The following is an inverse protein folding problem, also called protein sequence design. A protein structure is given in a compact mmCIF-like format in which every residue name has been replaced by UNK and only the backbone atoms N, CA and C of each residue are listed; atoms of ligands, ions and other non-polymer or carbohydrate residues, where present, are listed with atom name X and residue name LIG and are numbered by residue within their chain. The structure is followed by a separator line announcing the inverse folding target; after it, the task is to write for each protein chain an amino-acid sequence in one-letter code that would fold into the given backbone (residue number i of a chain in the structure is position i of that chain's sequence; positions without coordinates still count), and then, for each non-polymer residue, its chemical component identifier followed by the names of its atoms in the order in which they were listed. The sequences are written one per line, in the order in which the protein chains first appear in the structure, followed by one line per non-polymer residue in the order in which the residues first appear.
data_IF_464933469889
#
_entry.id   IF_464933469889
#
_cell.length_a   1.000
_cell.length_b   1.000
_cell.length_c   1.000
_cell.angle_alpha   90.00
_cell.angle_beta   90.00
_cell.angle_gamma   90.00
#
_symmetry.space_group_name_H-M   'P 1'
#
loop_
_entity.id
_entity.type
_entity.pdbx_description
1 polymer ?
#
# COMPACT_ATOMS: atom_id res chain seq x y z
N UNK A 1 84.20 50.34 12.83
CA UNK A 1 84.27 51.24 14.15
C UNK A 1 83.35 50.55 15.03
N UNK A 2 84.68 49.86 16.05
CA UNK A 2 84.44 50.19 17.74
C UNK A 2 83.50 49.58 18.36
N UNK A 3 82.93 48.67 19.17
CA UNK A 3 83.87 47.78 20.07
C UNK A 3 83.54 47.00 21.07
N UNK A 4 83.08 46.20 21.28
CA UNK A 4 83.99 45.10 22.70
C UNK A 4 83.05 45.65 23.77
N UNK A 5 82.45 44.58 24.41
CA UNK A 5 83.66 43.53 25.54
C UNK A 5 82.70 43.07 26.42
N UNK A 6 82.80 41.95 26.21
CA UNK A 6 83.56 41.01 27.25
C UNK A 6 82.68 41.03 29.02
N UNK A 7 82.55 39.67 29.37
CA UNK A 7 82.97 39.11 30.64
C UNK A 7 81.69 38.94 31.49
N UNK A 8 81.83 37.46 31.75
CA UNK A 8 81.58 37.47 33.40
C UNK A 8 81.05 35.48 33.81
N UNK A 9 81.51 35.12 33.43
CA UNK A 9 81.69 33.63 34.35
C UNK A 9 81.42 33.78 35.91
N UNK A 10 80.51 33.24 36.64
CA UNK A 10 80.62 33.03 37.61
C UNK A 10 79.63 31.73 37.95
N UNK A 11 80.44 30.92 38.50
CA UNK A 11 80.92 29.45 39.14
C UNK A 11 79.37 29.12 40.00
N UNK A 12 78.82 28.16 40.20
CA UNK A 12 78.69 26.93 41.15
C UNK A 12 77.65 27.72 42.45
N UNK A 13 76.65 27.13 42.71
CA UNK A 13 76.52 26.14 43.95
C UNK A 13 75.26 24.96 43.90
N UNK A 14 76.07 23.92 43.55
CA UNK A 14 74.74 22.31 44.39
C UNK A 14 74.28 22.43 45.37
N UNK A 15 72.84 22.27 44.95
CA UNK A 15 72.25 21.50 46.19
C UNK A 15 70.82 21.22 46.40
N UNK A 16 70.53 20.11 46.52
CA UNK A 16 69.66 19.24 46.87
C UNK A 16 68.52 18.19 45.68
N UNK A 17 68.75 17.34 45.59
CA UNK A 17 67.89 15.97 45.37
C UNK A 17 66.52 15.83 46.07
N UNK A 18 65.36 16.38 45.79
CA UNK A 18 64.02 15.80 46.28
C UNK A 18 63.20 15.26 44.97
N UNK A 19 63.45 13.75 45.09
CA UNK A 19 62.62 13.05 43.97
C UNK A 19 60.93 12.92 44.49
N UNK A 20 60.12 14.11 44.21
CA UNK A 20 58.75 14.35 44.35
C UNK A 20 58.05 13.59 43.19
N UNK A 21 57.51 12.22 43.55
CA UNK A 21 56.80 11.07 42.48
C UNK A 21 55.53 11.92 42.14
N UNK A 22 55.59 12.46 40.88
CA UNK A 22 54.26 12.56 40.87
C UNK A 22 53.33 11.31 39.75
N UNK A 23 52.23 10.56 40.73
CA UNK A 23 51.49 9.63 40.07
C UNK A 23 50.90 10.85 38.48
N UNK A 24 50.99 9.75 37.55
CA UNK A 24 49.73 9.67 36.32
C UNK A 24 49.02 9.17 36.86
N UNK A 25 48.03 10.00 36.80
CA UNK A 25 46.67 9.57 36.78
C UNK A 25 46.01 9.64 35.77
N UNK A 26 46.20 8.51 35.01
CA UNK A 26 45.64 8.05 33.47
C UNK A 26 43.99 7.82 34.09
N UNK A 27 43.45 9.39 33.85
CA UNK A 27 41.98 8.95 33.75
C UNK A 27 41.84 8.47 32.53
N UNK A 28 41.37 7.38 32.56
CA UNK A 28 40.98 6.77 31.21
C UNK A 28 39.20 6.86 30.99
N UNK A 29 39.22 7.78 29.67
CA UNK A 29 38.31 8.33 29.51
C UNK A 29 37.99 7.11 28.35
N UNK A 30 36.99 5.86 28.86
CA UNK A 30 36.56 5.25 28.12
C UNK A 30 35.63 5.85 27.18
N UNK A 31 36.42 6.26 26.19
CA UNK A 31 35.20 6.86 25.42
C UNK A 31 34.62 5.33 24.62
N UNK A 32 33.19 5.86 25.18
CA UNK A 32 32.06 4.77 24.76
C UNK A 32 31.82 4.85 23.23
N UNK A 33 32.57 4.70 22.06
CA UNK A 33 31.98 4.89 20.81
C UNK A 33 30.73 4.06 20.65
N UNK A 34 29.31 4.63 20.69
CA UNK A 34 28.08 4.32 20.32
C UNK A 34 28.91 4.07 19.09
N UNK A 35 28.85 2.91 18.14
CA UNK A 35 28.46 2.78 16.83
C UNK A 35 27.64 3.36 16.38
N UNK A 36 28.01 4.77 15.36
CA UNK A 36 27.37 5.45 14.86
C UNK A 36 26.95 4.30 13.59
N UNK A 37 25.81 3.84 13.66
CA UNK A 37 25.43 2.97 12.69
C UNK A 37 24.61 4.07 11.86
N UNK A 38 25.56 3.92 10.69
CA UNK A 38 25.42 4.66 8.96
C UNK A 38 23.68 4.72 9.19
N UNK A 39 23.17 5.63 9.16
CA UNK A 39 21.64 6.08 8.73
C UNK A 39 20.85 5.41 7.76
N UNK A 40 20.61 4.43 7.31
CA UNK A 40 19.93 3.70 6.15
C UNK A 40 18.97 4.74 5.66
N UNK A 41 19.07 5.33 4.16
CA UNK A 41 17.82 5.54 3.86
C UNK A 41 17.28 4.92 2.60
N UNK A 42 15.79 4.31 2.88
CA UNK A 42 15.15 3.92 1.93
C UNK A 42 14.01 4.32 0.99
N UNK A 43 14.11 4.33 -0.07
CA UNK A 43 12.99 5.05 -1.08
C UNK A 43 11.99 4.36 -1.31
N UNK A 44 10.59 5.18 -0.70
CA UNK A 44 9.47 4.37 -1.06
C UNK A 44 8.59 4.82 -1.75
N UNK A 45 8.21 4.19 -3.59
CA UNK A 45 7.52 4.79 -4.28
C UNK A 45 5.75 4.22 -4.05
N UNK A 46 4.65 5.49 -4.33
CA UNK A 46 3.62 5.39 -4.32
C UNK A 46 2.71 6.11 -5.93
N UNK A 47 2.16 5.58 -6.13
CA UNK A 47 1.25 5.78 -7.75
C UNK A 47 0.59 7.06 -7.24
N UNK A 48 -0.55 6.98 -6.28
CA UNK A 48 -1.26 8.14 -6.33
C UNK A 48 -1.32 9.29 -5.31
N UNK A 49 -2.09 10.19 -5.89
CA UNK A 49 -1.39 11.45 -4.60
C UNK A 49 -1.63 10.99 -3.25
N UNK A 50 -1.05 12.08 -2.89
CA UNK A 50 -0.87 12.32 -0.93
C UNK A 50 -1.95 11.87 -0.43
N UNK A 51 -3.04 12.59 -0.64
CA UNK A 51 -4.36 11.84 0.28
C UNK A 51 -4.72 11.04 0.33
N UNK A 52 -4.67 9.72 -0.67
CA UNK A 52 -5.00 8.60 -0.53
C UNK A 52 -4.44 7.55 0.23
N UNK A 53 -5.36 7.19 0.80
CA UNK A 53 -5.56 6.04 1.78
C UNK A 53 -3.99 5.17 1.32
N UNK A 54 -3.56 4.39 0.22
CA UNK A 54 -2.11 4.49 0.05
C UNK A 54 -0.87 4.82 0.50
N UNK A 55 -1.32 6.42 0.25
CA UNK A 55 0.09 7.35 0.55
C UNK A 55 -0.53 7.16 1.99
N UNK A 56 -1.32 7.28 2.99
CA UNK A 56 -1.46 7.93 4.33
C UNK A 56 -0.86 6.26 4.91
N UNK A 57 -0.98 5.07 4.27
CA UNK A 57 -0.39 3.96 4.76
C UNK A 57 1.08 4.20 4.83
N UNK A 58 1.47 4.94 3.17
CA UNK A 58 2.89 4.91 3.64
C UNK A 58 3.45 5.52 4.65
N UNK A 59 2.68 6.51 5.12
CA UNK A 59 3.40 7.44 6.00
C UNK A 59 3.54 7.21 7.49
N UNK A 60 2.46 6.25 7.34
CA UNK A 60 2.67 5.55 8.67
C UNK A 60 3.86 4.68 8.99
N UNK A 61 3.54 3.62 7.53
CA UNK A 61 4.39 2.76 7.80
C UNK A 61 6.00 3.41 8.11
N UNK A 62 6.32 4.16 7.20
CA UNK A 62 7.91 5.13 7.54
C UNK A 62 7.63 5.36 9.15
N UNK A 63 6.67 6.13 9.53
CA UNK A 63 6.74 6.55 11.31
C UNK A 63 7.17 5.67 12.17
N UNK A 64 5.86 4.35 11.59
CA UNK A 64 6.67 3.13 12.62
C UNK A 64 8.04 2.51 12.50
N UNK A 65 8.16 2.46 11.37
CA UNK A 65 9.89 1.82 10.75
C UNK A 65 10.76 2.84 11.88
N UNK A 66 10.62 4.34 11.27
CA UNK A 66 11.84 5.43 11.61
C UNK A 66 11.88 5.35 13.12
N UNK A 67 11.02 4.85 13.74
CA UNK A 67 10.51 5.60 15.54
C UNK A 67 11.30 3.47 15.92
N UNK A 68 10.88 2.62 15.52
CA UNK A 68 10.81 1.05 15.78
C UNK A 68 12.61 0.81 15.50
N UNK A 69 12.97 1.54 14.85
CA UNK A 69 14.51 1.44 14.41
C UNK A 69 15.40 2.41 15.07
N UNK A 70 14.40 3.39 16.02
CA UNK A 70 15.31 4.15 16.63
C UNK A 70 16.14 5.18 15.76
N UNK A 71 15.54 5.40 14.36
CA UNK A 71 16.24 6.46 13.29
C UNK A 71 17.38 5.73 12.71
N UNK A 72 17.38 4.66 13.22
CA UNK A 72 18.93 3.19 12.00
C UNK A 72 18.15 3.89 10.39
N UNK A 73 17.11 3.46 10.77
CA UNK A 73 16.02 3.62 9.59
C UNK A 73 15.73 4.77 9.07
N UNK A 74 15.53 5.46 7.86
CA UNK A 74 14.71 6.74 7.10
C UNK A 74 14.22 6.46 6.30
N UNK A 75 13.42 6.93 5.92
CA UNK A 75 12.16 6.45 4.91
C UNK A 75 11.64 7.99 4.01
N UNK A 76 11.96 8.11 2.53
CA UNK A 76 12.18 9.13 2.19
C UNK A 76 10.60 8.38 0.83
N UNK A 77 9.81 9.22 1.34
CA UNK A 77 8.35 8.75 0.19
C UNK A 77 8.44 9.92 -0.89
N UNK A 78 7.49 8.77 -1.86
CA UNK A 78 7.60 9.94 -3.24
C UNK A 78 5.62 9.74 -3.84
N UNK A 79 5.01 10.04 -3.56
CA UNK A 79 3.77 9.73 -3.77
C UNK A 79 3.01 10.71 -4.88
N UNK A 80 2.41 10.03 -6.18
CA UNK A 80 1.91 10.54 -7.31
C UNK A 80 2.59 10.38 -8.39
N UNK A 81 2.83 9.12 -8.35
CA UNK A 81 4.33 8.33 -9.95
C UNK A 81 5.41 9.19 -9.74
N UNK A 82 5.62 10.06 -9.29
CA UNK A 82 6.87 10.91 -9.12
C UNK A 82 8.48 9.84 -9.56
N UNK A 83 8.43 9.18 -8.80
CA UNK A 83 9.44 7.84 -9.33
C UNK A 83 9.15 6.98 -10.25
N UNK A 84 7.56 5.72 -9.58
CA UNK A 84 7.25 5.38 -10.82
C UNK A 84 6.17 5.17 -10.62
N UNK A 85 5.51 5.06 -11.66
CA UNK A 85 4.04 4.99 -12.26
C UNK A 85 3.40 4.08 -11.90
N UNK A 86 2.17 3.80 -11.79
CA UNK A 86 1.24 2.87 -11.35
C UNK A 86 1.36 1.61 -12.57
N UNK A 87 1.92 1.68 -13.39
CA UNK A 87 1.85 0.79 -14.66
C UNK A 87 3.31 0.17 -14.42
N UNK A 88 4.49 0.28 -13.92
CA UNK A 88 5.77 0.09 -14.35
C UNK A 88 6.04 -0.06 -12.51
N UNK A 89 5.21 -0.10 -11.65
CA UNK A 89 5.37 0.21 -10.10
C UNK A 89 6.46 -1.34 -9.17
N UNK A 90 5.73 -2.41 -10.09
CA UNK A 90 6.58 -3.91 -9.51
C UNK A 90 8.02 -3.30 -10.15
N UNK A 91 8.12 -3.85 -11.74
CA UNK A 91 9.37 -4.16 -12.43
C UNK A 91 10.31 -2.76 -11.88
N UNK A 92 10.19 -1.83 -11.85
CA UNK A 92 10.77 -0.42 -11.05
C UNK A 92 11.30 -1.11 -9.47
N UNK A 93 10.74 -1.95 -8.56
CA UNK A 93 10.95 -2.17 -7.45
C UNK A 93 12.44 -3.00 -7.66
N UNK A 94 12.27 -4.03 -8.71
CA UNK A 94 12.72 -5.31 -8.89
C UNK A 94 14.10 -4.86 -9.60
N UNK A 95 13.65 -3.71 -10.75
CA UNK A 95 15.01 -3.20 -11.11
C UNK A 95 16.08 -2.18 -10.27
N UNK A 96 15.37 -2.00 -8.98
CA UNK A 96 16.21 -1.16 -7.68
C UNK A 96 15.99 0.23 -8.28
N UNK A 97 14.57 1.04 -9.16
CA UNK A 97 14.78 2.09 -9.55
C UNK A 97 13.52 2.72 -7.94
N UNK A 98 13.47 1.76 -7.15
CA UNK A 98 12.82 2.15 -6.11
C UNK A 98 12.87 1.39 -4.79
N UNK A 99 13.90 1.46 -4.12
CA UNK A 99 13.86 0.38 -2.77
C UNK A 99 12.42 -0.40 -2.12
N UNK A 100 11.26 0.24 -2.07
CA UNK A 100 9.79 0.01 -2.05
C UNK A 100 8.91 0.50 -3.05
N UNK A 101 8.31 0.00 -3.08
CA UNK A 101 6.66 0.28 -3.93
C UNK A 101 5.32 -0.49 -3.64
N UNK A 102 4.33 0.25 -4.15
CA UNK A 102 2.86 0.00 -3.83
C UNK A 102 2.22 0.09 -5.04
N UNK A 103 1.85 -0.88 -5.55
CA UNK A 103 1.45 -1.49 -6.66
C UNK A 103 -0.12 -1.61 -6.14
N UNK A 104 -1.17 -1.80 -7.36
CA UNK A 104 -2.30 -1.88 -6.80
C UNK A 104 -2.13 -3.51 -8.18
N UNK A 105 -2.49 -4.80 -7.49
CA UNK A 105 -2.00 -6.04 -8.57
C UNK A 105 -3.19 -5.94 -9.54
N UNK A 106 -4.04 -5.29 -9.69
CA UNK A 106 -4.92 -5.26 -10.94
C UNK A 106 -4.70 -4.66 -12.24
N UNK A 107 -3.71 -3.75 -11.96
CA UNK A 107 -2.82 -3.22 -13.10
C UNK A 107 -1.98 -4.03 -14.23
N UNK A 108 -1.74 -4.98 -13.73
CA UNK A 108 -1.11 -6.37 -14.45
C UNK A 108 -2.04 -7.78 -14.39
N UNK A 109 -2.85 -7.84 -15.51
CA UNK A 109 -4.47 -9.01 -15.34
C UNK A 109 -3.36 -10.04 -15.21
N UNK A 110 -3.86 -11.13 -14.76
CA UNK A 110 -3.20 -12.17 -14.87
C UNK A 110 -1.76 -12.35 -14.36
N UNK A 111 -1.39 -11.61 -14.09
CA UNK A 111 0.13 -11.46 -13.03
C UNK A 111 0.23 -12.48 -12.27
N UNK A 112 -0.69 -12.20 -11.11
CA UNK A 112 -0.60 -12.23 -9.71
C UNK A 112 -2.07 -13.58 -9.16
N UNK A 113 -2.10 -14.34 -9.62
CA UNK A 113 -3.35 -15.70 -9.59
C UNK A 113 -3.78 -15.80 -8.54
N UNK A 114 -2.90 -15.74 -7.50
CA UNK A 114 -3.23 -15.89 -5.62
C UNK A 114 -4.02 -15.00 -5.33
N UNK A 115 -3.64 -13.63 -5.65
CA UNK A 115 -4.09 -12.54 -5.23
C UNK A 115 -5.42 -12.34 -6.15
N UNK A 116 -5.82 -12.49 -7.25
CA UNK A 116 -7.05 -12.49 -7.99
C UNK A 116 -8.29 -13.13 -7.19
N UNK A 117 -7.85 -14.30 -6.74
CA UNK A 117 -8.95 -15.06 -6.12
C UNK A 117 -9.25 -14.04 -4.67
N UNK A 118 -8.86 -13.25 -4.26
CA UNK A 118 -9.45 -12.07 -2.87
C UNK A 118 -10.59 -10.99 -3.89
N UNK A 119 -9.77 -10.84 -5.45
CA UNK A 119 -10.71 -9.84 -6.06
C UNK A 119 -11.72 -10.46 -6.76
N UNK A 120 -12.04 -11.24 -6.69
CA UNK A 120 -13.56 -12.04 -7.10
C UNK A 120 -14.87 -11.48 -6.48
N UNK A 121 -15.94 -11.59 -7.48
CA UNK A 121 -17.32 -11.02 -6.70
C UNK A 121 -17.80 -12.41 -5.06
N UNK A 122 -16.78 -11.80 -4.26
CA UNK A 122 -17.14 -12.75 -3.27
C UNK A 122 -17.80 -12.49 -1.83
N UNK A 123 -18.73 -10.86 -2.46
CA UNK A 123 -19.49 -10.04 -0.99
C UNK A 123 -18.50 -10.26 0.12
N UNK A 124 -17.32 -9.04 0.05
CA UNK A 124 -16.43 -8.73 1.49
C UNK A 124 -17.41 -7.79 2.30
N UNK A 125 -17.45 -8.01 3.54
CA UNK A 125 -17.99 -6.98 4.08
C UNK A 125 -17.13 -5.85 4.48
N UNK A 126 -16.69 -5.58 4.48
CA UNK A 126 -15.29 -4.62 4.58
C UNK A 126 -13.68 -4.35 3.92
N UNK A 127 -12.99 -3.42 3.75
CA UNK A 127 -11.49 -3.88 3.41
C UNK A 127 -10.74 -4.73 4.27
N UNK A 128 -11.23 -4.58 5.58
CA UNK A 128 -10.14 -5.51 7.04
C UNK A 128 -10.20 -6.00 6.85
N UNK A 129 -11.26 -6.79 6.53
CA UNK A 129 -11.54 -8.53 6.59
C UNK A 129 -11.00 -9.13 5.37
N UNK A 130 -11.07 -8.09 4.23
CA UNK A 130 -10.15 -8.33 3.26
C UNK A 130 -8.91 -8.59 3.15
N UNK A 131 -8.12 -7.11 3.44
CA UNK A 131 -6.79 -6.98 3.63
C UNK A 131 -6.12 -8.36 4.82
N UNK A 132 -6.72 -8.60 5.90
CA UNK A 132 -6.52 -9.69 6.81
C UNK A 132 -6.42 -10.81 5.98
N UNK A 133 -7.31 -10.96 5.09
CA UNK A 133 -7.39 -12.47 4.71
C UNK A 133 -6.25 -12.80 2.91
N UNK A 134 -5.89 -11.39 2.90
CA UNK A 134 -5.11 -11.44 1.21
C UNK A 134 -3.55 -11.38 2.27
N UNK A 135 -3.14 -11.26 3.49
CA UNK A 135 -2.36 -11.30 3.82
C UNK A 135 -1.83 -12.21 4.45
N UNK A 136 -2.74 -13.48 4.71
CA UNK A 136 -2.74 -14.86 5.46
C UNK A 136 -2.41 -15.31 3.95
N UNK A 137 -3.51 -15.40 2.98
CA UNK A 137 -3.70 -16.34 2.11
C UNK A 137 -1.85 -15.88 1.22
N UNK A 138 -1.35 -15.17 1.28
CA UNK A 138 -0.32 -15.08 0.30
C UNK A 138 1.00 -15.41 0.81
N UNK A 139 0.82 -15.99 2.43
CA UNK A 139 1.76 -16.16 3.11
C UNK A 139 1.95 -17.28 2.97
N UNK A 140 0.53 -18.18 3.12
CA UNK A 140 0.80 -19.52 3.02
C UNK A 140 1.27 -20.26 1.81
N UNK A 141 0.17 -19.73 0.88
CA UNK A 141 0.92 -19.63 -0.74
C UNK A 141 2.16 -19.67 -0.81
N UNK A 142 2.79 -18.40 -0.95
CA UNK A 142 3.71 -18.00 -1.34
C UNK A 142 4.30 -17.73 -2.66
N UNK A 143 3.27 -17.29 -2.89
CA UNK A 143 2.93 -16.88 -4.69
C UNK A 143 4.54 -16.76 -5.31
N UNK A 144 5.10 -17.02 -6.77
CA UNK A 144 5.65 -17.33 -7.08
C UNK A 144 6.27 -16.14 -7.96
N UNK A 145 5.11 -15.01 -7.86
CA UNK A 145 5.55 -13.89 -8.58
C UNK A 145 5.78 -12.98 -7.97
N UNK A 146 6.19 -13.07 -6.75
CA UNK A 146 6.97 -12.25 -5.83
C UNK A 146 8.22 -12.80 -4.73
N UNK A 147 8.38 -13.90 -6.11
CA UNK A 147 10.06 -14.19 -5.62
C UNK A 147 11.32 -13.56 -5.38
N UNK A 148 10.98 -12.39 -6.64
CA UNK A 148 12.10 -11.43 -6.95
C UNK A 148 11.60 -10.36 -6.48
N UNK A 149 10.63 -10.38 -4.64
CA UNK A 149 10.94 -9.15 -4.19
C UNK A 149 10.71 -9.64 -2.90
N UNK A 150 10.55 -8.83 -1.64
CA UNK A 150 10.03 -9.01 -0.26
C UNK A 150 8.64 -8.23 -0.16
N UNK A 151 7.73 -9.34 -0.14
CA UNK A 151 6.29 -8.88 0.53
C UNK A 151 6.01 -7.73 1.89
N UNK A 152 6.16 -6.50 1.87
CA UNK A 152 6.29 -6.48 3.31
C UNK A 152 4.35 -5.83 3.66
N UNK A 153 3.81 -5.93 2.71
CA UNK A 153 2.34 -6.30 3.36
C UNK A 153 1.44 -5.99 2.49
N UNK A 154 0.06 -6.28 2.57
CA UNK A 154 -0.53 -6.36 1.22
C UNK A 154 -2.27 -6.13 1.98
N UNK A 155 -2.59 -5.31 1.17
CA UNK A 155 -4.36 -4.64 1.90
C UNK A 155 -5.19 -4.46 0.74
N UNK A 156 -6.59 -4.32 0.68
CA UNK A 156 -7.21 -4.43 -0.31
C UNK A 156 -8.16 -2.95 0.00
N UNK A 157 -8.54 -1.76 -0.92
CA UNK A 157 -9.76 -1.17 -0.76
C UNK A 157 -11.12 -2.10 -0.16
N UNK A 158 -11.80 -1.00 0.70
CA UNK A 158 -13.21 -1.48 0.52
C UNK A 158 -13.84 -2.13 -0.99
N UNK A 159 -15.02 -2.89 -0.66
CA UNK A 159 -15.67 -3.14 -1.49
C UNK A 159 -15.68 -2.31 -2.55
N UNK A 160 -16.08 -2.52 -3.98
CA UNK A 160 -16.21 -1.45 -4.84
C UNK A 160 -17.51 -1.41 -5.17
N UNK A 161 -18.06 0.02 -5.56
CA UNK A 161 -19.80 0.62 -5.86
C UNK A 161 -19.54 0.99 -6.82
N UNK A 162 -20.92 1.72 -7.60
CA UNK A 162 -20.45 2.18 -8.86
C UNK A 162 -20.90 4.18 -8.76
N UNK A 163 -20.08 4.54 -9.16
CA UNK A 163 -20.25 6.08 -9.15
C UNK A 163 -20.34 6.81 -10.66
N UNK A 164 -21.54 7.36 -11.00
CA UNK A 164 -21.88 7.53 -12.18
C UNK A 164 -22.37 9.17 -12.10
N UNK A 165 -22.31 9.83 -13.36
CA UNK A 165 -22.89 11.04 -13.81
C UNK A 165 -24.65 10.67 -13.54
N UNK A 166 -25.47 9.29 -14.01
CA UNK A 166 -26.54 9.46 -13.94
C UNK A 166 -26.82 8.36 -12.79
N UNK A 167 -27.80 8.21 -12.25
CA UNK A 167 -28.64 7.00 -11.88
C UNK A 167 -28.20 5.72 -12.53
N UNK A 168 -27.77 4.57 -12.05
CA UNK A 168 -27.66 3.13 -12.15
C UNK A 168 -28.52 2.75 -10.73
N UNK A 169 -29.95 1.94 -11.48
CA UNK A 169 -30.43 1.32 -10.28
C UNK A 169 -30.90 0.06 -10.74
N UNK A 170 -30.65 -0.48 -11.63
CA UNK A 170 -30.81 -1.60 -12.27
C UNK A 170 -30.20 -1.82 -13.62
N UNK A 171 -30.28 -3.36 -13.97
CA UNK A 171 -29.08 -4.16 -15.20
C UNK A 171 -29.70 -3.19 -16.63
N UNK A 172 -30.76 -2.96 -16.60
CA UNK A 172 -30.60 -1.78 -17.87
C UNK A 172 -30.21 -0.32 -17.91
N UNK A 173 -30.65 0.10 -16.43
CA UNK A 173 -29.73 1.71 -16.75
C UNK A 173 -28.24 1.40 -17.07
N UNK A 174 -27.38 0.49 -16.57
CA UNK A 174 -26.00 0.24 -16.47
C UNK A 174 -25.79 -0.39 -17.72
N UNK A 175 -26.55 -0.81 -18.64
CA UNK A 175 -26.32 -1.57 -19.79
C UNK A 175 -25.80 -0.56 -21.10
N UNK A 176 -24.39 -0.88 -21.17
CA UNK A 176 -23.92 0.06 -22.55
C UNK A 176 -23.16 1.44 -22.03
N UNK A 177 -23.01 1.24 -20.68
CA UNK A 177 -22.79 2.50 -19.75
C UNK A 177 -21.06 2.33 -19.65
N UNK A 178 -20.49 3.62 -19.69
CA UNK A 178 -19.09 3.77 -19.92
C UNK A 178 -18.63 4.11 -18.24
N UNK A 179 -18.11 2.81 -18.01
CA UNK A 179 -17.68 2.71 -16.62
C UNK A 179 -15.76 2.44 -16.23
N UNK A 180 -15.55 3.12 -15.57
CA UNK A 180 -14.39 2.67 -15.40
C UNK A 180 -13.86 1.53 -14.58
N UNK A 181 -13.07 0.45 -15.26
CA UNK A 181 -12.75 -0.34 -13.53
C UNK A 181 -11.21 -0.86 -14.28
N UNK A 182 -10.55 -1.57 -13.20
CA UNK A 182 -9.66 -2.59 -13.64
C UNK A 182 -9.33 -3.88 -13.20
N UNK A 183 -8.73 -4.43 -14.02
CA UNK A 183 -8.52 -6.27 -13.91
C UNK A 183 -10.02 -7.10 -13.43
N UNK A 184 -9.93 -7.67 -12.69
CA UNK A 184 -11.14 -8.34 -12.20
C UNK A 184 -12.21 -7.63 -12.33
N UNK A 185 -12.79 -5.86 -11.75
CA UNK A 185 -13.51 -5.09 -11.93
C UNK A 185 -14.12 -4.91 -13.64
N UNK A 186 -13.12 -4.64 -14.63
CA UNK A 186 -13.36 -4.90 -15.99
C UNK A 186 -14.38 -6.07 -16.45
N UNK A 187 -13.85 -7.11 -16.28
CA UNK A 187 -14.34 -8.46 -16.44
C UNK A 187 -16.46 -8.48 -15.78
N UNK A 188 -16.07 -7.92 -14.44
CA UNK A 188 -17.48 -7.86 -13.63
C UNK A 188 -18.58 -6.61 -14.56
N UNK A 189 -17.85 -6.14 -15.29
CA UNK A 189 -18.29 -5.07 -15.65
C UNK A 189 -18.83 -5.33 -17.14
N UNK A 190 -18.05 -5.70 -17.44
CA UNK A 190 -18.71 -6.71 -19.29
C UNK A 190 -20.01 -7.79 -18.63
N UNK A 191 -19.98 -8.54 -17.66
CA UNK A 191 -20.46 -9.54 -17.26
C UNK A 191 -22.12 -9.12 -17.36
N UNK A 192 -21.63 -7.38 -16.64
CA UNK A 192 -23.36 -6.69 -16.33
C UNK A 192 -23.81 -5.99 -17.11
N UNK A 193 -23.27 -5.96 -18.53
CA UNK A 193 -23.39 -5.46 -19.87
C UNK A 193 -23.26 -3.86 -19.91
N UNK A 194 -22.45 -3.90 -19.00
CA UNK A 194 -21.38 -1.78 -19.15
C UNK A 194 -20.66 -1.98 -20.16
N UNK A 195 -20.12 -1.01 -20.32
CA UNK A 195 -18.98 -0.58 -21.48
C UNK A 195 -17.58 -0.37 -20.48
N UNK A 196 -16.54 -1.34 -20.29
CA UNK A 196 -15.64 -1.08 -19.22
C UNK A 196 -14.62 -0.37 -20.35
N UNK A 197 -14.06 0.42 -19.34
CA UNK A 197 -12.83 1.13 -19.86
C UNK A 197 -11.58 1.19 -18.77
N UNK A 198 -10.30 0.00 -19.35
CA UNK A 198 -9.92 0.25 -18.04
C UNK A 198 -8.51 1.31 -18.14
N UNK A 199 -7.96 1.91 -17.16
CA UNK A 199 -6.84 2.77 -16.77
C UNK A 199 -6.65 2.65 -15.30
N UNK A 200 -5.49 2.76 -14.99
CA UNK A 200 -5.35 3.56 -13.71
C UNK A 200 -6.07 4.09 -12.92
N UNK A 201 -6.11 4.45 -11.77
CA UNK A 201 -7.19 5.47 -11.28
C UNK A 201 -6.71 6.79 -10.96
N UNK A 202 -5.34 7.24 -11.05
CA UNK A 202 -4.89 8.35 -11.48
C UNK A 202 -5.13 9.02 -13.02
N UNK A 203 -5.56 8.48 -13.98
CA UNK A 203 -6.37 8.99 -14.96
C UNK A 203 -7.52 9.06 -15.34
N UNK A 204 -8.10 8.24 -14.21
CA UNK A 204 -9.58 8.35 -14.02
C UNK A 204 -10.38 10.25 -14.08
N UNK A 205 -10.18 11.25 -13.17
CA UNK A 205 -10.21 12.42 -12.95
C UNK A 205 -9.85 13.15 -14.79
N UNK A 206 -8.64 13.27 -15.51
CA UNK A 206 -8.97 13.48 -16.46
C UNK A 206 -10.22 12.70 -17.62
N UNK A 207 -10.14 11.53 -17.54
CA UNK A 207 -10.99 10.65 -18.64
C UNK A 207 -12.43 11.11 -18.22
N UNK A 208 -12.60 11.26 -16.49
CA UNK A 208 -14.01 11.96 -16.44
C UNK A 208 -14.60 13.40 -16.97
N UNK A 209 -13.20 14.28 -16.97
CA UNK A 209 -13.78 15.37 -17.38
C UNK A 209 -13.85 15.63 -19.07
N UNK A 210 -12.83 14.98 -19.61
CA UNK A 210 -13.07 14.60 -21.52
C UNK A 210 -14.44 14.24 -21.92
N UNK A 211 -15.14 13.25 -20.66
CA UNK A 211 -16.34 12.53 -20.91
C UNK A 211 -16.24 10.98 -21.64
N UNK A 212 -14.43 10.71 -21.70
CA UNK A 212 -14.06 8.97 -22.19
C UNK A 212 -14.95 7.93 -21.19
N UNK A 213 -15.17 8.61 -20.27
CA UNK A 213 -15.94 7.46 -19.18
C UNK A 213 -17.08 8.54 -18.57
N UNK A 214 -18.14 8.11 -17.85
CA UNK A 214 -18.97 7.97 -16.91
C UNK A 214 -19.47 8.03 -15.71
N UNK A 215 -18.90 7.25 -15.59
CA UNK A 215 -18.28 6.76 -14.10
C UNK A 215 -17.57 6.01 -13.98
N UNK A 216 -17.10 5.53 -12.48
CA UNK A 216 -16.00 4.86 -12.06
C UNK A 216 -16.89 3.93 -10.94
N UNK A 217 -15.72 2.76 -11.40
CA UNK A 217 -16.39 1.33 -10.25
C UNK A 217 -14.89 0.92 -9.27
N UNK A 218 -15.19 1.13 -8.36
CA UNK A 218 -14.42 1.60 -7.32
C UNK A 218 -14.62 1.43 -5.71
N UNK A 219 -13.46 1.85 -4.49
CA UNK A 219 -14.41 2.35 -3.30
C UNK A 219 -14.48 3.36 -3.54
N UNK A 220 -15.56 3.66 -2.25
CA UNK A 220 -16.09 5.55 -2.17
C UNK A 220 -15.26 6.27 -1.90
N UNK A 221 -14.06 5.90 -1.06
CA UNK A 221 -12.56 6.85 -0.91
C UNK A 221 -12.98 7.99 -1.75
N UNK A 222 -12.54 7.49 -2.68
CA UNK A 222 -12.20 8.29 -3.79
C UNK A 222 -12.96 9.12 -4.57
N UNK A 223 -14.51 8.74 -4.58
CA UNK A 223 -15.13 10.41 -4.38
C UNK A 223 -14.62 11.46 -3.76
N UNK A 224 -13.78 11.68 -2.29
CA UNK A 224 -13.16 12.84 -1.78
C UNK A 224 -12.10 12.62 -2.53
N UNK A 225 -11.31 11.71 -2.25
CA UNK A 225 -9.24 11.64 -2.52
C UNK A 225 -9.34 12.20 -3.98
N UNK A 226 -9.88 12.04 -5.08
CA UNK A 226 -9.63 12.23 -6.66
C UNK A 226 -10.28 13.18 -6.78
N UNK A 227 -11.77 13.42 -5.74
CA UNK A 227 -12.55 14.73 -6.38
C UNK A 227 -13.48 14.28 -7.39
N UNK A 228 -13.71 12.93 -7.38
CA UNK A 228 -14.90 11.88 -8.25
C UNK A 228 -16.14 12.35 -7.92
N UNK A 229 -16.38 13.11 -6.51
CA UNK A 229 -17.87 13.51 -6.76
C UNK A 229 -18.02 15.02 -7.32
N UNK A 230 -17.34 15.88 -8.19
CA UNK A 230 -17.33 16.57 -8.75
C UNK A 230 -17.89 16.50 -10.07
N UNK A 231 -18.09 15.11 -10.25
CA UNK A 231 -18.38 14.60 -11.96
C UNK A 231 -19.49 13.36 -11.62
N UNK A 232 -19.12 12.45 -10.47
CA UNK A 232 -19.88 11.66 -10.02
C UNK A 232 -20.86 11.70 -9.23
N UNK A 233 -22.43 11.93 -9.78
CA UNK A 233 -23.32 12.81 -8.93
C UNK A 233 -23.98 11.56 -7.83
N UNK A 234 -23.96 10.47 -8.62
CA UNK A 234 -25.16 8.92 -8.02
C UNK A 234 -24.40 8.01 -7.98
N UNK A 235 -24.77 7.73 -6.79
CA UNK A 235 -23.74 6.19 -6.20
C UNK A 235 -24.68 5.19 -5.81
N UNK A 236 -24.56 3.97 -6.24
CA UNK A 236 -25.10 2.99 -6.24
C UNK A 236 -24.29 1.99 -5.07
N UNK A 237 -24.57 1.95 -3.24
CA UNK A 237 -23.68 1.83 -2.56
C UNK A 237 -24.07 0.53 -2.25
N UNK A 238 -24.57 -0.32 -2.39
CA UNK A 238 -24.33 -1.80 -1.65
C UNK A 238 -24.08 -2.78 -2.70
N UNK A 239 -23.63 -2.87 -4.18
CA UNK A 239 -23.10 -3.74 -4.96
C UNK A 239 -22.24 -4.38 -4.27
N UNK A 240 -21.17 -3.65 -3.99
CA UNK A 240 -19.77 -4.57 -3.16
C UNK A 240 -19.23 -5.86 -4.45
N UNK A 241 -19.14 -5.29 -5.58
CA UNK A 241 -18.58 -6.39 -6.26
C UNK A 241 -17.28 -6.74 -6.14
N UNK A 242 -16.35 -5.73 -5.97
CA UNK A 242 -14.98 -6.60 -6.02
C UNK A 242 -14.79 -5.59 -4.93
N UNK A 243 -13.52 -6.18 -4.61
CA UNK A 243 -12.08 -5.70 -4.13
C UNK A 243 -10.95 -5.15 -5.18
N UNK A 244 -10.04 -4.09 -4.95
CA UNK A 244 -8.60 -4.21 -5.60
C UNK A 244 -7.94 -4.47 -4.40
N UNK A 245 -6.92 -5.31 -5.06
CA UNK A 245 -5.97 -5.71 -3.76
C UNK A 245 -4.90 -4.65 -4.34
N UNK A 246 -3.50 -4.83 -3.27
CA UNK A 246 -2.25 -3.87 -2.99
C UNK A 246 -1.46 -4.33 -2.62
N UNK A 247 -0.53 -4.84 -3.14
CA UNK A 247 0.97 -4.96 -2.47
C UNK A 247 1.66 -3.99 -2.23
N UNK A 248 2.57 -3.82 -1.09
CA UNK A 248 3.90 -3.13 -0.68
C UNK A 248 5.08 -4.28 -1.00
N UNK A 249 5.73 -3.99 -1.58
CA UNK A 249 7.09 -5.16 -1.87
C UNK A 249 8.40 -4.08 -1.92
N UNK A 250 9.22 -4.90 -1.30
CA UNK A 250 10.60 -3.84 -1.20
C UNK A 250 11.69 -5.26 -2.26
N UNK A 251 12.70 -4.28 -2.99
CA UNK A 251 13.59 -5.08 -4.04
C UNK A 251 14.29 -6.00 -3.16
N UNK A 252 14.91 -7.39 -3.80
CA UNK A 252 15.34 -8.10 -2.72
C UNK A 252 16.26 -7.91 -2.28
N UNK A 253 17.66 -7.62 -3.04
CA UNK A 253 18.87 -7.79 -2.99
C UNK A 253 18.67 -6.29 -1.47
N UNK A 254 18.01 -5.33 -1.75
CA UNK A 254 17.91 -4.28 -0.51
C UNK A 254 18.02 -5.18 0.33
N UNK A 255 16.71 -5.83 0.68
CA UNK A 255 15.80 -6.50 1.81
C UNK A 255 16.99 -7.58 1.88
N UNK A 256 17.35 -8.28 1.31
CA UNK A 256 19.04 -8.94 1.80
C UNK A 256 20.34 -8.16 2.14
N UNK A 257 20.00 -6.97 2.23
CA UNK A 257 21.23 -6.37 2.77
C UNK A 257 20.75 -5.61 4.38
N UNK A 258 19.81 -5.44 4.35
CA UNK A 258 19.15 -4.93 5.80
C UNK A 258 19.39 -5.79 6.79
N UNK A 259 19.96 -5.64 8.36
CA UNK A 259 20.26 -5.82 9.13
C UNK A 259 19.36 -6.73 9.99
N UNK A 260 19.61 -7.98 10.78
CA UNK A 260 19.10 -8.67 11.26
C UNK A 260 17.76 -8.09 12.32
N UNK A 261 18.14 -7.09 13.17
CA UNK A 261 16.81 -6.65 13.66
C UNK A 261 15.92 -5.54 12.81
N UNK A 262 16.50 -4.98 11.83
CA UNK A 262 15.61 -4.22 10.80
C UNK A 262 14.82 -5.35 10.21
N UNK A 263 15.19 -6.29 9.46
CA UNK A 263 14.16 -7.28 9.46
C UNK A 263 13.37 -8.12 10.08
N UNK A 264 13.06 -8.16 10.89
CA UNK A 264 12.43 -8.74 12.29
C UNK A 264 11.28 -7.45 12.37
N UNK A 265 11.96 -5.95 12.66
CA UNK A 265 11.08 -4.99 12.67
C UNK A 265 9.94 -4.96 11.54
N UNK A 266 10.67 -5.00 10.46
CA UNK A 266 9.32 -5.12 9.10
C UNK A 266 8.57 -6.52 9.09
N UNK A 267 9.02 -7.66 9.22
CA UNK A 267 8.09 -8.73 9.66
C UNK A 267 7.40 -8.16 10.52
N UNK A 268 7.74 -7.53 11.51
CA UNK A 268 6.65 -7.99 12.88
C UNK A 268 5.33 -6.70 12.86
N UNK A 269 5.60 -5.68 11.66
CA UNK A 269 4.66 -5.01 10.92
C UNK A 269 3.54 -5.48 9.60
N UNK A 270 4.16 -6.54 9.13
CA UNK A 270 2.92 -7.03 8.17
C UNK A 270 1.98 -7.05 7.78
N UNK A 271 1.64 -7.48 9.01
CA UNK A 271 -0.45 -8.35 9.87
C UNK A 271 -0.88 -6.99 9.96
N UNK A 272 -0.12 -6.70 11.13
CA UNK A 272 -0.63 -5.27 11.81
C UNK A 272 -0.72 -4.49 10.46
N UNK A 273 -0.09 -3.91 9.53
CA UNK A 273 -0.24 -2.91 8.43
C UNK A 273 -1.09 -3.23 7.70
N UNK A 274 -1.34 -4.27 7.62
CA UNK A 274 -2.76 -4.97 6.36
C UNK A 274 -3.91 -4.61 7.33
N UNK A 275 -4.38 -4.72 8.36
CA UNK A 275 -5.53 -4.82 9.61
C UNK A 275 -5.50 -3.45 9.50
N UNK A 276 -4.79 -2.43 9.87
CA UNK A 276 -4.90 -1.18 10.09
C UNK A 276 -4.96 -0.42 9.00
N UNK A 277 -4.67 -0.54 7.86
CA UNK A 277 -5.03 -0.12 6.43
C UNK A 277 -6.40 -0.40 5.81
N UNK A 278 -6.59 -1.47 6.32
CA UNK A 278 -8.29 -1.89 5.60
C UNK A 278 -9.11 -1.25 6.79
N UNK A 279 -8.87 -1.15 7.88
CA UNK A 279 -10.27 -0.46 9.55
C UNK A 279 -10.10 1.31 9.00
N UNK A 280 -9.09 1.57 8.38
CA UNK A 280 -8.56 3.09 8.21
C UNK A 280 -9.56 3.61 7.39
N UNK A 281 -9.31 2.70 5.82
CA UNK A 281 -10.17 2.76 4.38
C UNK A 281 -11.37 2.66 4.71
N UNK A 282 -11.99 1.69 5.45
CA UNK A 282 -13.37 1.71 6.16
C UNK A 282 -13.77 2.85 6.42
N UNK A 283 -13.42 3.89 7.71
CA UNK A 283 -13.73 4.72 8.41
C UNK A 283 -13.74 5.74 7.36
N UNK A 284 -12.72 5.61 6.36
CA UNK A 284 -12.45 7.14 4.92
C UNK A 284 -13.41 6.70 4.15
N UNK A 285 -14.32 5.78 3.47
CA UNK A 285 -15.13 5.83 2.94
C UNK A 285 -16.76 6.69 3.63
N UNK A 286 -16.94 6.59 4.92
CA UNK A 286 -17.84 7.35 5.55
C UNK A 286 -17.59 8.94 5.30
N UNK A 287 -16.25 9.27 5.57
CA UNK A 287 -15.96 10.78 5.64
C UNK A 287 -15.76 11.44 4.33
N UNK A 288 -15.76 10.31 2.98
CA UNK A 288 -16.07 11.05 1.83
C UNK A 288 -17.44 10.69 0.91
N UNK A 289 -18.03 9.95 1.51
CA UNK A 289 -19.65 10.28 1.67
C UNK A 289 -20.11 11.41 2.19
N UNK A 290 -20.04 11.60 3.66
CA UNK A 290 -20.06 12.98 4.16
C UNK A 290 -19.96 13.93 3.22
N UNK A 291 -18.46 14.44 2.97
CA UNK A 291 -18.26 15.35 2.54
C UNK A 291 -18.73 15.25 1.10
N UNK A 292 -18.88 14.56 0.30
CA UNK A 292 -19.67 14.44 -1.34
C UNK A 292 -20.98 15.25 -0.98
N UNK A 293 -21.60 14.50 -0.03
CA UNK A 293 -23.60 15.31 0.63
C UNK A 293 -23.42 16.66 0.56
N UNK A 294 -22.05 16.93 1.92
CA UNK A 294 -22.12 18.70 2.27
C UNK A 294 -21.68 19.36 1.08
N UNK A 295 -20.69 18.73 0.08
CA UNK A 295 -19.96 19.45 -1.19
C UNK A 295 -21.01 19.86 -2.16
N UNK A 296 -21.77 18.88 -2.37
CA UNK A 296 -22.99 19.18 -3.53
C UNK A 296 -24.08 18.41 -3.62
N UNK A 297 -24.90 20.08 -3.40
CA UNK A 297 -26.25 19.23 -2.96
C UNK A 297 -27.09 18.49 -3.76
N UNK A 298 -26.70 18.42 -4.92
CA UNK A 298 -27.51 17.28 -5.69
C UNK A 298 -26.84 15.59 -5.68
N UNK A 299 -26.33 15.92 -5.18
CA UNK A 299 -24.89 14.26 -4.55
C UNK A 299 -26.19 13.03 -3.97
N UNK A 300 -26.54 12.37 -4.75
CA UNK A 300 -27.88 11.09 -4.54
C UNK A 300 -26.54 9.51 -4.18
N UNK A 301 -27.46 8.40 -3.28
CA UNK A 301 -27.11 7.55 -2.88
C UNK A 301 -28.06 6.56 -2.78
N UNK A 302 -27.83 5.29 -4.20
CA UNK A 302 -29.39 4.37 -4.40
C UNK A 302 -28.54 3.08 -3.57
N UNK A 303 -29.83 2.30 -3.22
CA UNK A 303 -29.51 0.96 -2.18
C UNK A 303 -30.43 0.49 -3.80
N UNK A 304 -29.18 -0.97 -3.94
CA UNK A 304 -30.46 -1.76 -5.48
C UNK A 304 -31.54 -2.61 -4.03
N UNK A 305 -32.62 -2.72 -4.62
CA UNK A 305 -33.65 -3.55 -3.56
C UNK A 305 -32.87 -5.32 -3.87
N UNK A 306 -32.88 -5.94 -2.64
CA UNK A 306 -32.95 -7.71 -2.61
C UNK A 306 -32.92 -8.50 -4.20
N UNK A 307 -33.49 -8.63 -4.57
CA UNK A 307 -33.83 -9.06 -5.85
C UNK A 307 -33.22 -8.58 -7.00
N UNK A 308 -32.85 -7.51 -6.78
CA UNK A 308 -32.31 -6.79 -8.17
C UNK A 308 -30.65 -6.97 -7.97
N UNK A 309 -30.38 -6.71 -7.02
CA UNK A 309 -28.98 -7.01 -6.35
C UNK A 309 -28.73 -8.95 -6.81
N UNK A 310 -29.55 -9.79 -6.15
CA UNK A 310 -29.51 -10.90 -6.48
C UNK A 310 -29.49 -11.31 -8.09
N UNK A 311 -29.99 -10.35 -9.27
CA UNK A 311 -29.93 -10.48 -10.42
C UNK A 311 -28.46 -10.24 -11.00
N UNK A 312 -27.52 -9.04 -9.93
CA UNK A 312 -26.39 -8.88 -10.44
C UNK A 312 -25.87 -9.77 -9.96
N UNK A 313 -25.74 -10.25 -9.28
CA UNK A 313 -24.88 -11.67 -8.62
C UNK A 313 -24.75 -12.60 -9.24
N UNK A 314 -26.38 -12.74 -10.14
CA UNK A 314 -26.37 -14.51 -10.12
C UNK A 314 -25.41 -14.11 -12.06
N UNK A 315 -25.19 -13.17 -12.41
CA UNK A 315 -24.70 -12.81 -13.68
C UNK A 315 -23.33 -12.86 -13.76
N UNK A 316 -22.71 -12.78 -12.23
CA UNK A 316 -21.09 -12.92 -11.87
C UNK A 316 -20.97 -14.41 -11.71
N UNK A 317 -21.96 -15.44 -11.38
CA UNK A 317 -21.14 -16.71 -11.47
C UNK A 317 -20.19 -17.17 -12.46
N UNK A 318 -20.40 -17.36 -13.55
CA UNK A 318 -19.41 -17.58 -14.57
C UNK A 318 -17.55 -17.32 -14.20
N UNK A 319 -17.63 -16.24 -13.47
CA UNK A 319 -16.41 -15.89 -13.14
C UNK A 319 -16.08 -16.58 -11.91
N UNK A 320 -16.54 -17.17 -11.43
CA UNK A 320 -16.16 -18.26 -10.13
C UNK A 320 -15.71 -19.44 -10.40
N UNK A 321 -16.48 -20.08 -12.12
CA UNK A 321 -16.40 -20.94 -12.57
C UNK A 321 -14.99 -21.05 -13.39
N UNK A 322 -14.61 -19.93 -13.96
CA UNK A 322 -13.63 -19.28 -14.79
C UNK A 322 -12.47 -19.27 -14.22
N UNK A 323 -12.39 -18.74 -12.99
CA UNK A 323 -11.07 -18.74 -12.29
C UNK A 323 -10.71 -20.31 -11.81
N UNK A 324 -10.97 -21.00 -11.92
CA UNK A 324 -10.46 -22.56 -11.73
C UNK A 324 -9.67 -23.11 -13.63
N UNK A 325 -10.60 -22.72 -14.20
CA UNK A 325 -10.43 -22.97 -15.51
C UNK A 325 -9.12 -22.30 -16.08
N UNK A 326 -8.81 -21.20 -15.50
CA UNK A 326 -7.38 -20.04 -15.94
C UNK A 326 -6.42 -20.47 -15.41
N UNK A 327 -6.38 -20.98 -14.24
CA UNK A 327 -4.89 -20.86 -13.56
C UNK A 327 -4.66 -22.90 -13.23
N UNK A 328 -6.05 -23.58 -13.02
CA UNK A 328 -5.57 -24.80 -12.61
C UNK A 328 -4.62 -25.90 -13.43
N UNK A 329 -4.33 -25.47 -15.09
CA UNK A 329 -3.64 -26.01 -15.68
C UNK A 329 -2.52 -25.37 -15.66
N UNK A 330 -2.07 -24.15 -14.90
CA UNK A 330 -0.96 -23.47 -14.45
C UNK A 330 -0.07 -24.24 -13.00
N UNK A 331 -0.57 -24.55 -12.52
CA UNK A 331 -0.49 -25.27 -11.42
C UNK A 331 -0.92 -24.58 -10.21
N UNK A 332 -1.78 -23.81 -10.30
CA UNK A 332 -1.99 -23.29 -9.01
C UNK A 332 -3.65 -24.27 -8.43
N UNK A 333 -3.25 -24.43 -7.43
CA UNK A 333 -4.46 -24.60 -6.11
C UNK A 333 -5.56 -24.30 -6.09
N UNK A 334 -6.49 -23.71 -6.93
CA UNK A 334 -7.63 -22.46 -6.74
C UNK A 334 -8.00 -23.09 -6.21
N UNK A 335 -9.43 -24.05 -6.04
CA UNK A 335 -9.64 -24.76 -4.99
C UNK A 335 -9.88 -24.60 -3.65
N UNK A 336 -8.04 -25.24 -3.63
CA UNK A 336 -8.12 -25.13 -1.71
C UNK A 336 -7.88 -23.80 -1.44
N UNK A 337 -7.58 -22.62 -2.77
CA UNK A 337 -7.46 -21.02 -2.64
C UNK A 337 -8.53 -20.62 -1.94
N UNK A 338 -9.71 -20.81 -2.95
CA UNK A 338 -11.40 -20.55 -2.57
C UNK A 338 -12.01 -20.89 -1.10
N UNK A 339 -11.24 -22.19 -1.18
CA UNK A 339 -11.47 -23.12 0.59
C UNK A 339 -11.09 -21.54 1.31
N UNK A 340 -10.08 -21.71 1.24
CA UNK A 340 -9.41 -20.74 2.61
C UNK A 340 -9.40 -19.45 2.79
N UNK A 341 -10.14 -19.05 1.24
CA UNK A 341 -10.36 -17.35 1.33
C UNK A 341 -11.75 -17.32 1.95
N UNK A 342 -12.55 -18.33 1.69
CA UNK A 342 -14.34 -18.69 2.24
C UNK A 342 -13.57 -18.80 4.04
N UNK A 343 -12.86 -19.83 4.36
CA UNK A 343 -12.58 -19.96 5.91
C UNK A 343 -12.07 -18.49 6.48
N UNK A 344 -11.17 -18.05 5.97
CA UNK A 344 -10.56 -16.70 6.68
C UNK A 344 -11.41 -15.49 6.37
N UNK A 345 -12.17 -15.55 5.40
CA UNK A 345 -13.06 -14.60 5.19
C UNK A 345 -14.21 -14.52 6.55
N UNK A 346 -14.59 -15.86 7.09
CA UNK A 346 -15.81 -16.04 8.39
C UNK A 346 -15.15 -16.23 9.43
N UNK A 347 -14.20 -16.30 9.37
CA UNK A 347 -13.44 -16.15 10.53
C UNK A 347 -13.21 -14.48 11.15
N UNK A 348 -12.46 -13.57 10.14
CA UNK A 348 -12.35 -12.23 10.06
C UNK A 348 -13.42 -11.78 10.16
N UNK A 349 -14.61 -11.64 9.21
CA UNK A 349 -15.90 -11.23 9.50
C UNK A 349 -16.47 -10.94 11.13
N UNK A 350 -16.28 -12.06 11.66
CA UNK A 350 -16.78 -11.97 13.40
C UNK A 350 -15.85 -11.63 14.09
N UNK A 351 -14.40 -10.80 13.14
CA UNK A 351 -13.24 -10.28 14.10
C UNK A 351 -13.66 -8.53 14.05
N UNK A 352 -13.51 -8.68 12.43
CA UNK A 352 -13.63 -6.89 11.75
C UNK A 352 -14.77 -6.49 10.95
N UNK A 353 -15.92 -7.34 10.83
CA UNK A 353 -16.94 -6.65 10.67
C UNK A 353 -18.15 -6.25 11.40
N UNK A 354 -17.84 -5.29 11.87
CA UNK A 354 -18.45 -4.92 13.49
C UNK A 354 -18.69 -3.50 12.88
#
# INVERSE_FOLDING_TARGET
MKESKKGGVKKMKRTGITIMAMGAFLLGISLWTNPVHAQMTLSYANFPPAPTFPCVQMERWKTEVEKKTAGKVKVNTYPGGTLLTAKNMFDGVIAGTADIGCLATSYQPGAFPVVEAVDLPLGWPNAAVASVTLWELVNKYKPKEFEKVKVLTMFTCPPANIMSMKPIRSLTEIKGYELRASGTGAKILELLGAAPVAMPQSDVPEALQKGVIKGNVSSLEVLKDFKYAEYCRHVTANVNLFVVSFAVVMNKGKWESLPADVKKIFDDLQKEQAIWTGQYVDNHVNNALKWSKETYKDFQTYTLPKEELARWYALLKPMMEKYPKDYDAKGIPTRAILDDVAKLKDRYSKEYAK
#
